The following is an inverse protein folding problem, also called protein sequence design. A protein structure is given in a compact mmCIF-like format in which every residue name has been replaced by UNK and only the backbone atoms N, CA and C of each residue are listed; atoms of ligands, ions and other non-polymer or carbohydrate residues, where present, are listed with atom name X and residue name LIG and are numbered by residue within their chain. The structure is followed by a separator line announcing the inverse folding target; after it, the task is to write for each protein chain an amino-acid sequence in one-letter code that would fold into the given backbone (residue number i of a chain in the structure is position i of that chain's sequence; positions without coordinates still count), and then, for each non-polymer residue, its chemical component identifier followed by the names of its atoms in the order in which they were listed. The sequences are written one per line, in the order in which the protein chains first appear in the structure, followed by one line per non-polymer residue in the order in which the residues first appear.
data_IF_476038591610
#
_entry.id   IF_476038591610
#
_cell.length_a   1.000
_cell.length_b   1.000
_cell.length_c   1.000
_cell.angle_alpha   90.00
_cell.angle_beta   90.00
_cell.angle_gamma   90.00
#
_symmetry.space_group_name_H-M   'P 1'
#
loop_
_entity.id
_entity.type
_entity.pdbx_description
1 polymer ?
#
# COMPACT_ATOMS: atom_id res chain seq x y z
N UNK A 1 19.44 -24.04 -62.23
CA UNK A 1 18.72 -25.00 -61.65
C UNK A 1 19.42 -25.40 -60.46
N UNK A 2 20.48 -24.79 -59.68
CA UNK A 2 21.60 -25.22 -58.41
C UNK A 2 21.07 -24.38 -57.49
N UNK A 3 20.58 -23.19 -57.63
CA UNK A 3 20.42 -22.22 -56.74
C UNK A 3 18.87 -22.04 -55.86
N UNK A 4 18.14 -23.55 -56.11
CA UNK A 4 17.16 -23.70 -55.51
C UNK A 4 17.43 -24.68 -54.10
N UNK A 5 18.69 -25.45 -54.18
CA UNK A 5 18.81 -26.18 -52.87
C UNK A 5 19.07 -24.97 -51.82
N UNK A 6 20.25 -24.08 -52.49
CA UNK A 6 20.83 -23.45 -51.15
C UNK A 6 19.56 -22.68 -50.34
N UNK A 7 18.75 -22.12 -51.13
CA UNK A 7 17.57 -21.82 -50.29
C UNK A 7 16.93 -22.40 -49.63
N UNK A 8 16.80 -23.58 -49.88
CA UNK A 8 15.88 -24.31 -48.98
C UNK A 8 17.04 -24.73 -47.64
N UNK A 9 18.27 -25.36 -47.44
CA UNK A 9 19.01 -25.47 -46.43
C UNK A 9 18.80 -24.68 -45.90
N UNK A 10 18.91 -22.85 -46.20
CA UNK A 10 19.27 -22.10 -45.38
C UNK A 10 18.09 -21.79 -44.92
N UNK A 11 16.55 -21.62 -45.50
CA UNK A 11 15.21 -21.86 -44.26
C UNK A 11 15.17 -22.35 -43.75
N UNK A 12 15.51 -24.06 -43.71
CA UNK A 12 15.75 -25.32 -42.58
C UNK A 12 16.76 -24.79 -41.80
N UNK A 13 17.64 -24.22 -41.55
CA UNK A 13 18.44 -23.32 -40.62
C UNK A 13 17.89 -22.55 -40.16
N UNK A 14 17.51 -21.54 -40.53
CA UNK A 14 16.64 -20.14 -39.95
C UNK A 14 15.49 -20.83 -39.06
N UNK A 15 14.74 -21.72 -39.36
CA UNK A 15 13.59 -22.53 -38.74
C UNK A 15 14.37 -23.44 -37.15
N UNK A 16 15.06 -24.17 -37.97
CA UNK A 16 15.91 -24.80 -36.79
C UNK A 16 16.20 -24.02 -35.45
N UNK A 17 16.67 -22.85 -36.19
CA UNK A 17 17.72 -21.80 -34.64
C UNK A 17 15.99 -21.16 -34.02
N UNK A 18 15.40 -20.60 -34.54
CA UNK A 18 14.34 -20.18 -34.00
C UNK A 18 13.33 -21.05 -33.41
N UNK A 19 13.18 -22.66 -34.03
CA UNK A 19 12.53 -23.64 -33.07
C UNK A 19 13.49 -23.54 -31.86
N UNK A 20 14.92 -23.62 -31.57
CA UNK A 20 15.75 -23.59 -30.20
C UNK A 20 15.64 -22.29 -29.64
N UNK A 21 15.06 -21.15 -30.16
CA UNK A 21 14.84 -20.59 -29.69
C UNK A 21 13.58 -19.53 -28.80
N UNK A 22 12.91 -20.77 -29.47
CA UNK A 22 11.27 -20.73 -29.04
C UNK A 22 11.18 -21.38 -27.23
N UNK A 23 12.25 -22.60 -27.77
CA UNK A 23 12.18 -23.33 -26.94
C UNK A 23 12.69 -23.09 -25.49
N UNK A 24 13.84 -22.37 -26.10
CA UNK A 24 14.65 -21.92 -24.74
C UNK A 24 13.86 -20.25 -24.12
N UNK A 25 13.21 -19.65 -24.82
CA UNK A 25 12.45 -18.61 -24.28
C UNK A 25 11.07 -19.14 -23.40
N UNK A 26 10.60 -20.20 -23.68
CA UNK A 26 9.86 -21.32 -22.92
C UNK A 26 10.18 -22.13 -21.53
N UNK A 27 11.34 -22.40 -21.57
CA UNK A 27 11.83 -22.72 -20.62
C UNK A 27 12.01 -22.19 -19.80
N UNK A 28 13.06 -20.71 -20.18
CA UNK A 28 12.66 -19.45 -18.89
C UNK A 28 11.63 -19.03 -18.48
N UNK A 29 10.76 -19.02 -19.24
CA UNK A 29 9.41 -18.53 -18.70
C UNK A 29 8.55 -19.46 -17.37
N UNK A 30 9.04 -20.47 -18.19
CA UNK A 30 8.35 -21.79 -17.06
C UNK A 30 9.11 -21.70 -15.87
N UNK A 31 10.21 -21.39 -15.78
CA UNK A 31 11.17 -21.61 -14.77
C UNK A 31 11.00 -20.22 -13.92
N UNK A 32 10.54 -19.48 -14.09
CA UNK A 32 10.08 -18.31 -13.83
C UNK A 32 8.69 -17.77 -12.70
N UNK A 33 7.81 -19.13 -13.74
CA UNK A 33 6.74 -18.51 -13.08
C UNK A 33 6.68 -19.59 -12.04
N UNK A 34 7.68 -21.17 -11.58
CA UNK A 34 8.18 -21.97 -10.75
C UNK A 34 8.41 -20.73 -9.74
N UNK A 35 9.77 -19.97 -9.85
CA UNK A 35 10.23 -19.25 -8.91
C UNK A 35 9.64 -17.89 -8.45
N UNK A 36 8.72 -17.49 -9.13
CA UNK A 36 7.41 -16.35 -9.07
C UNK A 36 6.22 -17.06 -8.19
N UNK A 37 6.03 -18.42 -8.42
CA UNK A 37 4.65 -19.07 -7.45
C UNK A 37 5.31 -19.61 -5.87
N UNK A 38 6.51 -19.78 -5.89
CA UNK A 38 7.30 -20.09 -4.41
C UNK A 38 7.26 -18.74 -4.20
N UNK A 39 7.56 -17.37 -4.89
CA UNK A 39 7.77 -16.14 -3.65
C UNK A 39 6.32 -15.99 -2.93
N UNK A 40 5.37 -15.72 -4.10
CA UNK A 40 4.27 -15.83 -3.61
C UNK A 40 3.80 -16.30 -2.27
N UNK A 41 3.58 -17.94 -2.82
CA UNK A 41 3.68 -18.84 -1.21
C UNK A 41 4.15 -18.16 -0.33
N UNK A 42 5.25 -18.08 -0.39
CA UNK A 42 6.02 -17.34 1.26
C UNK A 42 5.78 -16.33 1.47
N UNK A 43 5.29 -15.49 1.06
CA UNK A 43 5.23 -14.16 1.47
C UNK A 43 3.25 -14.08 2.11
N UNK A 44 2.84 -14.92 1.11
CA UNK A 44 0.91 -15.31 1.98
C UNK A 44 1.30 -16.31 3.29
N UNK A 45 2.75 -16.94 3.42
CA UNK A 45 2.50 -17.76 4.21
C UNK A 45 2.66 -16.90 5.92
N UNK A 46 4.15 -15.75 5.65
CA UNK A 46 4.53 -15.02 6.31
C UNK A 46 3.44 -14.39 6.91
N UNK A 47 2.78 -13.28 5.88
CA UNK A 47 1.30 -12.50 6.02
C UNK A 47 0.21 -13.84 7.07
N UNK A 48 0.01 -14.68 6.92
CA UNK A 48 -0.93 -15.63 7.78
C UNK A 48 -0.57 -16.24 8.91
N UNK A 49 0.74 -15.97 9.34
CA UNK A 49 1.94 -16.20 10.27
C UNK A 49 1.59 -15.18 11.03
N UNK A 50 2.20 -13.73 10.37
CA UNK A 50 1.67 -12.36 11.20
C UNK A 50 0.17 -12.22 11.91
N UNK A 51 -0.96 -12.89 10.88
CA UNK A 51 -2.39 -12.03 10.92
C UNK A 51 -2.56 -13.63 12.07
N UNK A 52 -2.11 -14.32 12.84
CA UNK A 52 -2.61 -15.15 13.75
C UNK A 52 -2.37 -14.19 15.37
N UNK A 53 -1.94 -12.75 15.37
CA UNK A 53 -1.80 -11.81 16.45
C UNK A 53 -0.46 -12.39 17.36
N UNK A 54 0.20 -12.96 17.02
CA UNK A 54 1.44 -13.25 17.91
C UNK A 54 3.01 -12.62 17.68
N UNK A 55 2.45 -11.60 16.47
CA UNK A 55 3.63 -10.73 15.98
C UNK A 55 3.14 -9.22 15.75
N UNK A 56 3.51 -8.01 16.34
CA UNK A 56 3.26 -6.76 15.57
C UNK A 56 4.07 -6.47 14.24
N UNK A 57 2.86 -5.82 13.41
CA UNK A 57 3.79 -5.01 12.10
C UNK A 57 2.68 -3.84 12.12
N UNK A 58 3.73 -3.47 11.27
CA UNK A 58 2.41 -2.03 10.88
C UNK A 58 2.58 -1.87 9.46
N UNK A 59 1.63 -0.63 8.93
CA UNK A 59 1.14 -0.71 7.63
C UNK A 59 2.13 -0.46 6.62
N UNK A 60 3.68 -0.67 6.85
CA UNK A 60 5.07 -0.54 5.75
C UNK A 60 4.66 -2.17 5.18
N UNK A 61 4.81 -3.11 6.44
CA UNK A 61 4.91 -4.55 6.29
C UNK A 61 3.56 -4.82 5.02
N UNK A 62 2.07 -4.24 5.60
CA UNK A 62 0.84 -4.91 5.09
C UNK A 62 1.15 -4.18 3.10
N UNK A 63 1.42 -3.04 2.84
CA UNK A 63 1.84 -2.14 1.99
C UNK A 63 2.78 -3.11 0.94
N UNK A 64 3.80 -3.67 1.67
CA UNK A 64 5.30 -4.09 1.18
C UNK A 64 5.43 -5.65 0.49
N UNK A 65 3.92 -6.29 1.87
CA UNK A 65 3.86 -7.76 1.51
C UNK A 65 2.88 -7.98 0.11
N UNK A 66 1.48 -6.98 0.71
CA UNK A 66 0.88 -6.94 -1.24
C UNK A 66 1.09 -6.76 -2.26
N UNK A 67 1.91 -5.81 -2.32
CA UNK A 67 2.90 -5.48 -3.61
C UNK A 67 3.80 -6.73 -4.10
N UNK A 68 4.38 -7.35 -3.03
CA UNK A 68 5.41 -8.61 -3.55
C UNK A 68 3.93 -9.82 -3.88
N UNK A 69 3.37 -9.92 -3.70
CA UNK A 69 2.28 -10.69 -4.18
C UNK A 69 1.49 -10.25 -5.14
N UNK A 70 1.22 -9.04 -5.44
CA UNK A 70 0.26 -8.55 -6.39
C UNK A 70 1.62 -8.76 -7.69
N UNK A 71 2.44 -8.18 -7.56
CA UNK A 71 4.19 -8.05 -8.51
C UNK A 71 4.30 -9.74 -9.11
N UNK A 72 4.41 -10.63 -7.84
CA UNK A 72 4.08 -11.99 -8.24
C UNK A 72 3.25 -12.67 -9.30
N UNK A 73 2.12 -12.52 -8.77
CA UNK A 73 1.05 -13.22 -9.78
C UNK A 73 0.88 -12.48 -11.17
N UNK A 74 1.29 -11.14 -11.44
CA UNK A 74 1.94 -10.51 -12.57
C UNK A 74 2.87 -11.39 -13.38
N UNK A 75 3.96 -11.13 -12.58
CA UNK A 75 5.03 -11.85 -13.40
C UNK A 75 4.51 -13.73 -13.80
N UNK A 76 3.44 -14.42 -12.84
CA UNK A 76 3.11 -15.48 -13.22
C UNK A 76 2.13 -15.50 -14.63
N UNK A 77 1.53 -14.07 -14.65
CA UNK A 77 0.26 -14.47 -15.84
C UNK A 77 1.28 -13.93 -17.18
N UNK A 78 1.91 -13.07 -16.98
CA UNK A 78 2.53 -12.59 -17.98
C UNK A 78 3.41 -13.83 -18.58
N UNK A 79 4.37 -14.77 -17.56
CA UNK A 79 5.56 -16.18 -18.13
C UNK A 79 4.13 -17.17 -18.60
N UNK A 80 2.73 -16.65 -18.25
CA UNK A 80 2.04 -18.03 -18.49
C UNK A 80 1.67 -17.56 -19.88
N UNK A 81 1.77 -16.51 -20.45
CA UNK A 81 1.25 -15.83 -21.46
C UNK A 81 2.19 -16.34 -22.83
N UNK A 82 3.41 -16.16 -22.20
CA UNK A 82 5.09 -16.54 -23.20
C UNK A 82 4.58 -18.04 -23.28
N UNK A 83 4.22 -18.71 -22.16
CA UNK A 83 4.18 -20.03 -22.57
C UNK A 83 3.25 -20.70 -23.36
N UNK A 84 1.88 -20.00 -22.75
CA UNK A 84 0.50 -20.27 -23.64
C UNK A 84 -0.17 -19.42 -24.62
N UNK A 85 1.21 -18.69 -25.49
CA UNK A 85 1.14 -17.60 -26.37
C UNK A 85 0.00 -16.68 -26.38
N UNK A 86 -0.07 -16.18 -25.62
CA UNK A 86 -1.06 -15.37 -25.21
C UNK A 86 -2.71 -15.82 -25.15
N UNK A 87 -2.83 -17.18 -24.52
CA UNK A 87 -3.55 -18.14 -24.49
C UNK A 87 -4.30 -17.45 -22.82
N UNK A 88 -3.79 -17.13 -22.12
CA UNK A 88 -3.86 -16.64 -20.50
C UNK A 88 -4.30 -14.86 -20.57
N UNK A 89 -4.19 -14.38 -22.07
CA UNK A 89 -4.23 -12.81 -21.54
C UNK A 89 -4.95 -11.92 -20.68
N UNK A 90 -6.58 -13.09 -20.58
CA UNK A 90 -7.83 -12.93 -20.10
C UNK A 90 -7.73 -12.63 -18.17
N UNK A 91 -6.72 -13.59 -18.15
CA UNK A 91 -6.46 -13.63 -16.25
C UNK A 91 -5.83 -12.04 -16.24
N UNK A 92 -5.86 -11.23 -17.09
CA UNK A 92 -5.54 -10.08 -16.66
C UNK A 92 -6.60 -9.03 -16.16
N UNK A 93 -7.76 -9.08 -16.81
CA UNK A 93 -8.79 -9.00 -16.01
C UNK A 93 -9.50 -8.98 -14.53
N UNK A 94 -9.86 -10.49 -14.22
CA UNK A 94 -9.77 -10.59 -12.80
C UNK A 94 -8.38 -10.25 -11.73
N UNK A 95 -7.32 -10.48 -12.51
CA UNK A 95 -5.91 -9.88 -12.03
C UNK A 95 -6.59 -8.29 -11.45
N UNK A 96 -6.63 -7.35 -12.74
CA UNK A 96 -6.55 -6.16 -11.90
C UNK A 96 -7.58 -5.69 -11.27
N UNK A 97 -9.14 -6.51 -11.55
CA UNK A 97 -10.08 -6.09 -10.50
C UNK A 97 -10.23 -6.61 -9.05
N UNK A 98 -9.25 -7.63 -8.67
CA UNK A 98 -8.93 -7.74 -7.62
C UNK A 98 -7.98 -6.79 -6.91
N UNK A 99 -6.86 -7.03 -7.81
CA UNK A 99 -5.43 -5.77 -6.95
C UNK A 99 -6.10 -4.37 -6.51
N UNK A 100 -7.35 -3.77 -7.78
CA UNK A 100 -8.08 -2.41 -7.62
C UNK A 100 -8.81 -2.72 -6.30
N UNK A 101 -9.63 -3.62 -6.53
CA UNK A 101 -10.70 -3.88 -4.52
C UNK A 101 -9.23 -3.88 -3.61
N UNK A 102 -8.16 -4.77 -3.59
CA UNK A 102 -7.92 -4.92 -2.85
C UNK A 102 -6.82 -3.39 -2.21
N UNK A 103 -6.46 -2.63 -3.00
CA UNK A 103 -5.82 -1.43 -3.16
C UNK A 103 -6.84 -0.24 -2.40
N UNK A 104 -7.92 -0.48 -3.14
CA UNK A 104 -9.31 0.40 -2.37
C UNK A 104 -8.95 -0.13 -0.67
N UNK A 105 -9.18 -1.31 -0.65
CA UNK A 105 -9.29 -1.45 0.97
C UNK A 105 -7.96 -0.91 1.67
N UNK A 106 -7.34 -1.21 0.99
CA UNK A 106 -5.63 -0.63 1.55
C UNK A 106 -5.48 0.35 1.70
N UNK A 107 -6.40 1.36 0.81
CA UNK A 107 -5.95 3.12 0.72
C UNK A 107 -7.45 3.59 1.10
N UNK A 108 -8.22 3.00 2.02
CA UNK A 108 -9.17 3.21 2.74
C UNK A 108 -8.11 3.79 3.43
N UNK A 109 -7.92 5.00 3.57
CA UNK A 109 -7.85 6.03 4.50
C UNK A 109 -9.22 6.39 5.47
N UNK A 110 -9.58 6.30 6.77
CA UNK A 110 -10.42 6.68 7.10
C UNK A 110 -10.74 8.18 6.77
N UNK A 111 -11.94 8.35 6.02
CA UNK A 111 -12.10 9.29 5.38
C UNK A 111 -12.17 10.32 6.36
N UNK A 112 -11.44 11.31 6.92
CA UNK A 112 -11.88 12.05 7.22
C UNK A 112 -12.97 13.03 7.31
N UNK A 113 -14.16 12.73 8.05
CA UNK A 113 -15.32 13.87 7.81
C UNK A 113 -14.89 15.14 7.43
N UNK A 114 -15.39 15.89 6.74
CA UNK A 114 -15.37 17.38 6.53
C UNK A 114 -16.95 17.34 8.39
N UNK A 115 -16.13 17.90 8.80
CA UNK A 115 -16.83 18.90 10.29
C UNK A 115 -16.49 20.21 10.66
N UNK A 116 -17.24 20.69 11.71
CA UNK A 116 -16.98 21.85 12.27
C UNK A 116 -15.10 21.49 12.84
N UNK A 117 -14.44 22.38 12.93
CA UNK A 117 -13.17 22.65 13.79
C UNK A 117 -13.01 22.22 14.90
N UNK A 118 -14.33 22.62 16.09
CA UNK A 118 -14.19 21.87 17.71
C UNK A 118 -15.37 21.52 17.76
N UNK A 119 -15.50 20.83 18.51
CA UNK A 119 -16.87 19.59 18.42
C UNK A 119 -16.40 19.83 20.63
N UNK A 120 -17.71 19.85 20.89
CA UNK A 120 -17.78 20.06 22.31
C UNK A 120 -18.03 18.07 22.57
N UNK A 121 -17.42 18.18 24.12
CA UNK A 121 -16.85 16.92 24.13
C UNK A 121 -18.69 16.05 24.49
N UNK A 122 -19.22 16.49 24.94
CA UNK A 122 -20.78 15.93 25.30
C UNK A 122 -20.96 15.46 24.08
N UNK A 123 -21.00 15.92 22.88
CA UNK A 123 -21.95 14.98 21.86
C UNK A 123 -21.12 14.61 20.91
N UNK A 124 -19.70 14.03 21.82
CA UNK A 124 -19.65 12.85 21.04
C UNK A 124 -19.67 11.33 21.52
N UNK A 125 -19.82 10.59 20.36
CA UNK A 125 -19.72 9.11 21.34
C UNK A 125 -18.67 8.35 19.85
N UNK A 126 -18.56 7.07 20.04
CA UNK A 126 -17.99 5.62 19.38
C UNK A 126 -18.17 6.13 17.50
N UNK A 127 -19.59 6.72 17.41
CA UNK A 127 -19.34 7.16 15.81
C UNK A 127 -18.56 8.68 15.40
N UNK A 128 -18.13 9.20 16.23
CA UNK A 128 -17.07 10.27 16.29
C UNK A 128 -15.83 10.13 16.20
N UNK A 129 -15.17 8.47 16.44
CA UNK A 129 -13.82 8.37 16.06
C UNK A 129 -13.33 9.05 14.78
N UNK A 130 -13.74 9.29 13.65
CA UNK A 130 -13.15 9.72 12.60
C UNK A 130 -13.18 11.17 12.54
N UNK A 131 -13.74 12.10 13.14
CA UNK A 131 -13.50 13.01 13.42
C UNK A 131 -12.96 13.39 15.03
N UNK A 132 -13.23 12.96 15.68
CA UNK A 132 -12.33 13.43 16.83
C UNK A 132 -11.19 12.26 17.45
N UNK A 133 -11.00 11.38 16.57
CA UNK A 133 -10.31 10.19 17.17
C UNK A 133 -10.61 9.45 18.49
N UNK A 134 -9.94 7.98 18.72
CA UNK A 134 -10.63 7.34 19.73
C UNK A 134 -10.69 7.26 21.07
N UNK A 135 -9.70 8.07 21.69
CA UNK A 135 -9.59 8.31 23.01
C UNK A 135 -10.95 9.46 23.13
N UNK A 136 -10.75 10.55 22.85
CA UNK A 136 -11.61 11.62 22.25
C UNK A 136 -13.23 11.05 22.55
N UNK A 137 -13.66 10.22 21.30
CA UNK A 137 -14.74 9.64 21.20
C UNK A 137 -15.12 8.51 22.23
N UNK A 138 -14.65 7.88 22.59
CA UNK A 138 -14.41 7.45 24.07
C UNK A 138 -14.85 8.27 25.35
N UNK A 139 -14.09 9.42 25.20
CA UNK A 139 -14.32 9.93 26.33
C UNK A 139 -15.52 10.93 26.59
N UNK A 140 -16.16 11.45 25.34
CA UNK A 140 -17.52 11.82 25.18
C UNK A 140 -18.71 10.64 25.70
N UNK A 141 -18.04 9.27 24.99
CA UNK A 141 -19.06 8.34 25.46
C UNK A 141 -19.25 8.21 27.04
N UNK A 142 -18.60 7.98 27.72
CA UNK A 142 -18.27 7.92 29.39
C UNK A 142 -19.48 9.00 29.65
N UNK A 143 -19.72 10.18 29.03
CA UNK A 143 -20.11 11.46 29.62
C UNK A 143 -21.33 11.45 29.41
N UNK A 144 -21.43 11.24 27.68
CA UNK A 144 -23.28 11.15 27.00
C UNK A 144 -23.73 10.13 27.34
N UNK A 145 -23.15 9.00 27.64
CA UNK A 145 -23.67 7.39 27.47
C UNK A 145 -24.36 6.84 29.23
N UNK A 146 -23.02 6.58 29.20
CA UNK A 146 -22.53 6.24 30.96
C UNK A 146 -23.45 7.65 31.85
N UNK A 147 -23.22 8.80 31.74
CA UNK A 147 -23.53 10.03 32.49
C UNK A 147 -22.65 9.83 33.81
N UNK A 148 -21.07 8.94 33.59
CA UNK A 148 -20.17 9.19 34.32
C UNK A 148 -19.69 11.16 33.96
N UNK A 149 -18.61 11.50 35.25
CA UNK A 149 -18.53 12.92 35.61
C UNK A 149 -17.18 12.86 35.22
N UNK A 150 -17.42 13.75 33.64
CA UNK A 150 -16.24 14.12 32.61
C UNK A 150 -16.05 15.74 32.48
N UNK A 151 -14.65 16.03 32.68
CA UNK A 151 -14.24 17.50 32.96
C UNK A 151 -15.12 18.07 31.13
N UNK A 152 -16.05 19.09 31.81
CA UNK A 152 -16.84 19.94 30.48
C UNK A 152 -15.22 20.70 29.65
N UNK A 153 -15.70 20.54 27.85
CA UNK A 153 -14.33 20.82 27.24
C UNK A 153 -15.04 20.72 25.95
N UNK A 154 -13.89 20.78 24.90
CA UNK A 154 -14.29 20.50 23.44
C UNK A 154 -13.20 20.17 23.02
N UNK A 155 -12.86 19.63 21.61
CA UNK A 155 -12.26 18.67 21.05
C UNK A 155 -11.77 19.33 19.53
N UNK A 156 -10.51 19.90 19.10
CA UNK A 156 -10.16 19.61 17.99
C UNK A 156 -10.25 18.94 16.81
N UNK A 157 -11.07 19.31 16.09
CA UNK A 157 -11.35 17.57 15.26
C UNK A 157 -10.19 17.29 13.99
N UNK A 158 -9.75 16.30 13.64
CA UNK A 158 -9.18 15.57 12.55
C UNK A 158 -9.43 16.16 11.45
N UNK A 159 -10.44 16.86 11.54
CA UNK A 159 -10.84 17.69 9.93
C UNK A 159 -10.19 19.12 10.11
N UNK A 160 -9.95 19.66 11.67
CA UNK A 160 -9.30 20.80 12.10
C UNK A 160 -7.63 20.44 11.52
N UNK A 161 -7.16 19.60 12.26
CA UNK A 161 -6.16 18.96 12.24
C UNK A 161 -5.03 18.88 10.74
N UNK A 162 -6.27 17.99 9.75
CA UNK A 162 -5.93 17.76 8.41
C UNK A 162 -5.85 19.26 7.53
N UNK A 163 -6.76 20.43 8.18
CA UNK A 163 -6.49 21.34 7.15
C UNK A 163 -5.29 22.29 7.94
N UNK A 164 -4.74 22.46 8.98
CA UNK A 164 -3.55 22.68 9.56
C UNK A 164 -2.38 22.10 8.62
N UNK A 165 -2.44 20.46 8.62
CA UNK A 165 -1.33 19.77 7.89
C UNK A 165 -1.23 19.86 6.15
N UNK A 166 -2.12 20.20 5.70
CA UNK A 166 -2.39 20.55 4.36
C UNK A 166 -2.48 22.08 4.00
N UNK A 167 -2.57 23.29 4.58
CA UNK A 167 -2.05 24.88 4.72
C UNK A 167 -0.74 24.63 4.72
N UNK A 168 0.41 23.94 5.86
CA UNK A 168 1.51 23.96 6.16
C UNK A 168 2.46 23.26 5.02
N UNK A 169 1.82 22.17 4.24
CA UNK A 169 2.13 21.42 3.26
C UNK A 169 2.99 20.18 4.05
N UNK A 170 2.58 19.68 5.45
CA UNK A 170 3.71 19.28 6.38
C UNK A 170 3.67 17.99 6.20
N UNK A 171 2.42 17.32 5.24
CA UNK A 171 2.80 15.78 5.16
C UNK A 171 3.49 15.72 3.56
N UNK A 172 3.98 16.33 2.98
CA UNK A 172 4.75 16.07 2.03
C UNK A 172 6.22 16.42 2.10
N UNK A 173 6.12 17.07 3.17
CA UNK A 173 7.96 17.25 3.73
C UNK A 173 8.24 15.92 4.89
N UNK A 174 6.53 15.65 5.59
CA UNK A 174 6.81 14.18 6.16
C UNK A 174 7.53 13.07 5.17
N UNK A 175 6.71 13.12 4.16
CA UNK A 175 6.80 12.06 3.10
C UNK A 175 8.19 11.89 2.77
N UNK A 176 8.81 12.68 2.08
CA UNK A 176 10.42 12.88 1.64
C UNK A 176 11.33 12.71 2.98
N UNK A 177 11.12 13.14 4.11
CA UNK A 177 12.16 12.74 5.61
C UNK A 177 11.73 11.16 5.81
N UNK A 178 10.68 10.64 6.16
CA UNK A 178 10.49 9.15 6.19
C UNK A 178 10.64 8.58 4.98
N UNK A 179 10.83 8.77 3.93
CA UNK A 179 11.30 7.29 2.48
C UNK A 179 12.67 7.53 2.72
N UNK A 180 13.75 8.11 3.65
CA UNK A 180 15.27 7.98 3.63
C UNK A 180 15.44 7.46 4.79
N UNK A 181 14.27 7.13 5.91
CA UNK A 181 14.38 6.78 7.42
C UNK A 181 14.96 5.57 7.51
N UNK A 182 16.10 5.21 7.92
CA UNK A 182 16.35 3.30 8.24
C UNK A 182 15.71 3.94 10.30
N UNK A 183 14.12 2.98 10.40
CA UNK A 183 13.57 2.81 11.96
C UNK A 183 14.47 2.00 12.32
N UNK A 184 15.94 1.42 11.99
CA UNK A 184 16.51 0.66 13.00
C UNK A 184 17.87 1.41 13.77
N UNK A 185 17.88 2.27 12.69
CA UNK A 185 19.08 3.37 13.55
C UNK A 185 18.07 4.53 14.46
N UNK A 186 18.65 4.06 15.56
CA UNK A 186 17.99 5.14 17.07
C UNK A 186 18.19 6.65 16.68
N UNK A 187 19.48 6.51 16.88
CA UNK A 187 19.63 7.86 16.25
C UNK A 187 19.00 9.25 14.68
N UNK A 188 19.47 8.41 14.40
CA UNK A 188 18.40 9.03 12.69
C UNK A 188 16.69 9.15 13.32
N UNK A 189 16.28 8.28 13.83
CA UNK A 189 14.92 8.24 13.94
C UNK A 189 14.45 9.41 15.47
N UNK A 190 15.67 9.81 16.05
CA UNK A 190 15.44 10.52 16.98
C UNK A 190 15.44 12.01 16.50
N UNK A 191 16.51 12.25 15.84
CA UNK A 191 17.13 13.87 14.98
C UNK A 191 15.93 13.48 14.03
N UNK A 192 15.27 12.87 12.85
CA UNK A 192 14.08 13.13 12.36
C UNK A 192 12.80 13.46 13.35
N UNK A 193 12.66 12.68 14.14
CA UNK A 193 11.55 13.44 15.10
C UNK A 193 11.45 14.94 15.95
N UNK A 194 12.94 15.12 15.93
CA UNK A 194 12.73 16.52 16.94
C UNK A 194 12.66 16.92 15.53
N UNK A 195 13.40 16.99 14.19
CA UNK A 195 13.09 18.03 12.99
C UNK A 195 11.83 18.34 12.94
N UNK A 196 10.87 16.96 12.66
CA UNK A 196 9.18 16.38 12.48
C UNK A 196 8.60 17.57 13.60
N UNK A 197 9.00 17.53 14.57
CA UNK A 197 8.52 18.07 15.86
C UNK A 197 8.76 19.57 16.05
N UNK A 198 9.27 20.45 15.32
CA UNK A 198 10.36 21.29 15.40
C UNK A 198 9.61 22.27 13.99
N UNK A 199 9.06 21.51 13.00
CA UNK A 199 8.31 22.01 11.82
C UNK A 199 6.89 21.90 11.92
N UNK A 200 6.49 21.19 13.13
CA UNK A 200 5.07 20.98 13.29
C UNK A 200 4.87 22.61 14.58
N UNK A 201 5.67 22.88 15.11
CA UNK A 201 5.72 23.93 16.13
C UNK A 201 5.94 25.12 15.77
N UNK A 202 6.62 25.42 14.70
CA UNK A 202 6.63 26.60 13.69
C UNK A 202 6.02 26.84 12.34
N UNK A 203 4.95 25.64 12.39
CA UNK A 203 4.00 25.88 11.44
C UNK A 203 2.73 27.09 11.87
N UNK A 204 2.13 27.41 10.56
CA UNK A 204 1.16 28.82 11.04
C UNK A 204 -0.25 28.32 10.95
N UNK A 205 -1.12 28.56 12.21
CA UNK A 205 -2.49 28.01 12.21
C UNK A 205 -3.24 28.76 10.84
N UNK A 206 -3.99 28.10 9.95
CA UNK A 206 -4.87 29.06 9.15
C UNK A 206 -6.00 29.81 9.71
N UNK A 207 -6.02 30.70 9.00
CA UNK A 207 -7.08 32.20 9.58
C UNK A 207 -7.85 31.46 9.63
N UNK A 208 -8.70 30.04 9.24
CA UNK A 208 -9.99 29.66 9.49
C UNK A 208 -9.96 29.09 10.77
N UNK A 209 -9.17 28.68 11.18
CA UNK A 209 -8.41 28.13 12.37
C UNK A 209 -8.11 28.99 13.78
N UNK A 210 -8.17 30.29 13.42
CA UNK A 210 -7.59 31.14 14.38
C UNK A 210 -8.77 31.78 15.63
#
# INVERSE_FOLDING_TARGET
MFDFFGKRRQKKALKDADEKALFIRRYKAFREVLKSNNEVLMTMADMQEKASGAFLFDRAYIESSYQAVSDGIRRIIDNLNVLGNEKYKDLNIPYQKTDEAIREHLSAKTAIPKTEYVLPLNKLGNESIASAGGKVAYLGELASVLGLPVPTGFVVTTYAHKTFVQHNQIQDLLSEKTRKLDIRNYEELRDASQEMGQLVRNAQIPADLE
#
